data_IF_298110568110
#
_entry.id   IF_298110568110
#
_cell.length_a   1.000
_cell.length_b   1.000
_cell.length_c   1.000
_cell.angle_alpha   90.00
_cell.angle_beta   90.00
_cell.angle_gamma   90.00
#
_symmetry.space_group_name_H-M   'P 1'
#
loop_
_entity.id
_entity.type
_entity.pdbx_description
1 polymer ?
#
# COMPACT_ATOMS: atom_id res chain seq x y z
N UNK A 1 -7.99 33.60 -29.04
CA UNK A 1 -6.62 33.48 -28.87
C UNK A 1 -6.24 32.86 -27.72
N UNK A 2 -5.48 32.12 -27.59
CA UNK A 2 -4.95 31.42 -25.79
C UNK A 2 -3.28 31.98 -25.64
N UNK A 3 -3.26 33.01 -24.97
CA UNK A 3 -1.92 32.75 -24.83
C UNK A 3 -1.33 31.73 -24.07
N UNK A 4 0.14 31.53 -24.66
CA UNK A 4 0.98 30.47 -23.71
C UNK A 4 2.27 31.01 -22.93
N UNK A 5 1.94 30.73 -21.26
CA UNK A 5 3.15 30.98 -20.54
C UNK A 5 2.64 32.12 -19.73
N UNK A 6 3.48 32.71 -18.83
CA UNK A 6 3.39 33.25 -17.66
C UNK A 6 4.02 34.81 -18.03
N UNK A 7 3.96 35.17 -19.26
CA UNK A 7 4.99 36.47 -19.17
C UNK A 7 4.06 37.95 -18.60
N UNK A 8 4.54 38.09 -17.84
CA UNK A 8 4.32 39.22 -16.18
C UNK A 8 3.54 40.57 -17.10
N UNK A 9 2.16 40.48 -17.17
CA UNK A 9 1.49 41.17 -17.79
C UNK A 9 1.08 42.11 -16.58
N UNK A 10 2.09 41.97 -15.10
CA UNK A 10 2.19 42.58 -13.98
C UNK A 10 2.91 43.89 -13.34
N UNK A 11 3.26 44.41 -14.61
CA UNK A 11 3.16 46.23 -14.61
C UNK A 11 2.31 46.76 -15.62
N UNK A 12 1.11 47.29 -14.58
CA UNK A 12 -0.22 47.74 -15.26
C UNK A 12 0.36 49.24 -16.09
N UNK A 13 1.74 49.79 -15.99
CA UNK A 13 2.16 51.11 -16.55
C UNK A 13 2.94 50.50 -18.11
N UNK A 14 3.49 49.64 -18.13
CA UNK A 14 4.02 48.72 -19.62
C UNK A 14 3.31 48.72 -20.82
N UNK A 15 3.24 49.33 -21.62
CA UNK A 15 2.32 49.12 -22.66
C UNK A 15 3.85 49.51 -24.14
N UNK A 16 4.66 48.53 -23.96
CA UNK A 16 5.81 48.15 -24.66
C UNK A 16 4.87 46.98 -25.95
N UNK A 17 5.16 46.94 -26.71
CA UNK A 17 4.62 46.56 -27.87
C UNK A 17 4.77 44.83 -27.09
N UNK A 18 4.47 44.05 -26.76
CA UNK A 18 4.51 42.79 -26.57
C UNK A 18 3.91 41.78 -27.57
N UNK A 19 4.74 41.36 -28.39
CA UNK A 19 4.25 40.30 -29.39
C UNK A 19 4.22 39.03 -28.26
N UNK A 20 3.19 38.26 -28.39
CA UNK A 20 3.28 37.08 -27.16
C UNK A 20 2.88 35.95 -27.86
N UNK A 21 3.74 34.98 -27.64
CA UNK A 21 3.20 33.65 -28.20
C UNK A 21 1.72 33.09 -28.07
N UNK A 22 0.90 32.91 -28.92
CA UNK A 22 -0.29 31.97 -28.81
C UNK A 22 -0.57 31.15 -29.40
N UNK A 23 -1.97 30.14 -29.08
CA UNK A 23 -2.27 28.89 -29.34
C UNK A 23 -3.70 29.66 -30.36
N UNK A 24 -4.15 29.48 -31.33
CA UNK A 24 -5.21 29.62 -32.70
C UNK A 24 -5.06 28.29 -33.22
N UNK A 25 -6.78 27.65 -33.38
CA UNK A 25 -6.78 26.73 -34.39
C UNK A 25 -5.68 25.05 -34.35
N UNK A 26 -5.36 24.91 -33.09
CA UNK A 26 -3.65 24.50 -33.26
C UNK A 26 -2.63 25.15 -33.37
N UNK A 27 -2.41 26.05 -34.17
CA UNK A 27 -1.39 26.55 -34.54
C UNK A 27 -0.48 27.39 -33.62
N UNK A 28 0.66 27.49 -33.23
CA UNK A 28 1.07 28.36 -32.82
C UNK A 28 1.57 29.73 -33.58
N UNK A 29 1.13 30.90 -33.04
CA UNK A 29 1.15 31.93 -33.32
C UNK A 29 1.94 33.07 -32.62
N UNK A 30 2.72 34.15 -33.30
CA UNK A 30 2.81 35.11 -32.24
C UNK A 30 2.14 36.29 -32.59
N UNK A 31 0.82 36.82 -31.61
CA UNK A 31 0.39 38.10 -31.83
C UNK A 31 0.73 39.02 -30.71
N UNK A 32 0.22 40.37 -30.88
CA UNK A 32 0.23 41.42 -29.99
C UNK A 32 -1.44 41.21 -28.97
N UNK A 33 -0.51 41.60 -27.69
CA UNK A 33 -1.32 41.43 -26.82
C UNK A 33 -2.58 41.65 -27.07
N UNK A 34 -2.88 42.98 -27.74
CA UNK A 34 -4.52 43.03 -27.44
C UNK A 34 -5.33 42.27 -28.31
N UNK A 35 -4.91 41.06 -28.77
CA UNK A 35 -5.74 40.63 -30.18
C UNK A 35 -5.52 38.98 -28.98
N UNK A 36 -4.83 38.86 -27.76
CA UNK A 36 -5.44 37.67 -26.42
C UNK A 36 -6.66 38.11 -26.52
N UNK A 37 -7.32 36.72 -26.28
CA UNK A 37 -8.31 36.44 -25.59
C UNK A 37 -8.60 35.84 -23.89
N UNK A 38 -8.14 35.03 -24.00
CA UNK A 38 -7.54 34.31 -22.93
C UNK A 38 -6.05 33.98 -22.62
N UNK A 39 -5.91 33.70 -21.58
CA UNK A 39 -4.68 33.04 -20.94
C UNK A 39 -4.72 32.08 -20.58
N UNK A 40 -3.77 31.34 -20.24
CA UNK A 40 -3.26 30.13 -19.46
C UNK A 40 -3.31 30.77 -17.73
N UNK A 41 -3.74 29.69 -16.88
CA UNK A 41 -4.02 30.16 -15.24
C UNK A 41 -2.74 30.08 -14.52
N UNK A 42 -2.32 28.53 -15.24
CA UNK A 42 -1.22 27.73 -14.17
C UNK A 42 -0.45 27.12 -15.28
N UNK A 43 1.22 26.99 -15.31
CA UNK A 43 2.39 26.84 -15.89
C UNK A 43 1.58 25.07 -15.88
N UNK A 44 1.46 24.34 -14.87
CA UNK A 44 1.11 22.59 -15.01
C UNK A 44 0.12 22.40 -15.03
N UNK A 45 -0.99 23.33 -15.99
CA UNK A 45 -2.57 22.85 -16.52
C UNK A 45 -2.50 21.52 -17.59
N UNK A 46 -1.69 21.94 -18.44
CA UNK A 46 -0.90 20.50 -19.66
C UNK A 46 -0.64 18.89 -18.70
N UNK A 47 -0.24 19.05 -17.96
CA UNK A 47 0.39 17.65 -16.65
C UNK A 47 -0.43 17.33 -16.47
N UNK A 48 -0.60 15.69 -16.36
CA UNK A 48 -0.81 14.81 -15.38
C UNK A 48 -0.59 15.13 -13.78
N UNK A 49 -1.29 14.93 -12.68
CA UNK A 49 -0.76 15.04 -11.15
C UNK A 49 0.55 14.09 -11.13
N UNK A 50 0.42 13.57 -11.71
CA UNK A 50 1.96 12.33 -11.40
C UNK A 50 3.66 12.93 -12.40
N UNK A 51 3.02 13.44 -13.66
CA UNK A 51 3.75 14.68 -14.17
C UNK A 51 4.25 15.44 -13.39
N UNK A 52 2.91 16.43 -13.05
CA UNK A 52 3.42 17.79 -11.65
C UNK A 52 4.08 17.15 -10.79
N UNK A 53 4.36 16.31 -10.29
CA UNK A 53 5.10 16.07 -9.10
C UNK A 53 6.49 15.96 -9.34
N UNK A 54 7.22 16.01 -10.58
CA UNK A 54 8.63 15.90 -11.23
C UNK A 54 9.19 17.29 -11.07
N UNK A 55 10.02 17.43 -10.45
CA UNK A 55 10.37 18.82 -10.37
C UNK A 55 11.62 18.53 -11.03
N UNK A 56 11.91 19.69 -11.70
CA UNK A 56 12.57 20.12 -13.28
C UNK A 56 12.47 19.24 -14.59
N UNK A 57 10.82 19.35 -14.35
CA UNK A 57 10.43 18.37 -15.90
C UNK A 57 11.09 18.91 -16.94
N UNK A 58 10.61 20.62 -17.54
CA UNK A 58 10.99 21.50 -18.42
C UNK A 58 12.37 20.95 -18.27
N UNK A 59 13.48 20.29 -17.52
CA UNK A 59 15.10 19.67 -18.17
C UNK A 59 14.47 18.38 -18.49
N UNK A 60 13.76 17.62 -18.21
CA UNK A 60 14.27 16.20 -19.19
C UNK A 60 13.16 15.99 -20.36
N UNK A 61 13.44 14.71 -20.76
CA UNK A 61 12.98 14.39 -21.90
C UNK A 61 11.35 14.12 -21.55
N UNK A 62 10.63 13.65 -22.86
CA UNK A 62 9.15 13.35 -22.45
C UNK A 62 9.46 11.60 -21.97
N UNK A 63 10.05 11.43 -22.54
CA UNK A 63 9.82 9.65 -22.26
C UNK A 63 10.23 9.30 -21.27
N UNK A 64 11.45 10.12 -20.39
CA UNK A 64 12.09 9.75 -19.16
C UNK A 64 10.74 10.50 -17.86
N UNK A 65 10.22 11.91 -18.43
CA UNK A 65 8.97 12.18 -17.66
C UNK A 65 8.18 11.01 -17.63
N UNK A 66 7.63 10.59 -18.73
CA UNK A 66 6.36 9.42 -18.85
C UNK A 66 6.84 8.48 -18.21
N UNK A 67 8.28 7.78 -18.31
CA UNK A 67 8.55 6.28 -17.18
C UNK A 67 8.49 6.65 -15.62
N UNK A 68 8.94 8.35 -15.24
CA UNK A 68 8.97 8.80 -14.17
C UNK A 68 7.25 8.73 -13.21
N UNK A 69 6.45 9.23 -14.29
CA UNK A 69 5.07 9.23 -13.48
C UNK A 69 4.28 7.92 -13.62
N UNK A 70 4.88 6.99 -14.21
CA UNK A 70 3.96 5.74 -14.16
C UNK A 70 5.04 4.47 -12.79
N UNK A 71 6.38 4.92 -13.22
CA UNK A 71 6.76 4.49 -11.57
C UNK A 71 6.91 4.72 -10.37
N UNK A 72 6.57 6.05 -10.38
CA UNK A 72 6.12 6.74 -8.68
C UNK A 72 4.56 6.29 -8.39
N UNK A 73 3.87 5.54 -9.51
CA UNK A 73 2.47 5.10 -9.06
C UNK A 73 2.66 3.81 -8.87
N UNK A 74 3.92 3.21 -9.24
CA UNK A 74 4.41 1.62 -8.54
C UNK A 74 5.07 1.94 -7.58
N UNK A 75 5.62 3.21 -6.61
CA UNK A 75 6.23 2.84 -4.97
C UNK A 75 5.26 2.62 -4.90
N UNK A 76 5.67 1.54 -3.46
CA UNK A 76 5.30 1.08 -2.06
C UNK A 76 5.53 1.80 -0.84
N UNK A 77 4.49 2.01 -0.09
CA UNK A 77 4.70 2.95 1.35
C UNK A 77 5.72 2.33 2.27
N UNK A 78 6.91 3.24 2.53
CA UNK A 78 7.68 3.08 3.20
C UNK A 78 7.03 2.71 4.55
N UNK A 79 7.88 2.04 5.64
CA UNK A 79 7.37 1.69 6.96
C UNK A 79 7.82 3.17 7.55
N UNK A 80 8.62 3.89 6.99
CA UNK A 80 9.25 5.18 7.77
C UNK A 80 9.23 5.94 6.24
N UNK A 81 8.60 7.12 6.21
CA UNK A 81 8.33 8.03 4.54
C UNK A 81 9.39 9.09 5.35
N UNK A 82 9.73 9.65 4.51
CA UNK A 82 10.31 11.00 4.51
C UNK A 82 9.87 12.18 3.50
N UNK A 83 9.60 13.31 3.98
CA UNK A 83 9.10 14.40 2.76
C UNK A 83 10.28 14.93 1.79
N UNK A 84 9.91 14.74 0.86
CA UNK A 84 10.68 15.24 -0.51
C UNK A 84 11.50 16.62 -0.29
N UNK A 85 12.78 16.48 -0.08
CA UNK A 85 13.66 17.47 0.31
C UNK A 85 13.01 18.89 -0.88
N UNK A 86 13.19 18.00 -2.15
CA UNK A 86 12.73 18.63 -3.28
C UNK A 86 11.82 18.49 -4.08
N UNK A 87 10.64 19.44 -4.23
CA UNK A 87 9.01 19.13 -4.56
C UNK A 87 8.81 19.95 -5.36
N UNK A 88 7.67 20.04 -6.04
CA UNK A 88 6.47 20.98 -6.92
C UNK A 88 5.68 21.61 -5.83
N UNK A 89 5.53 21.71 -4.91
CA UNK A 89 4.66 22.14 -3.76
C UNK A 89 3.05 21.51 -4.16
N UNK A 90 2.70 20.48 -4.86
CA UNK A 90 1.50 19.74 -5.49
C UNK A 90 1.38 18.79 -4.19
N UNK A 91 2.31 18.22 -3.43
CA UNK A 91 2.40 17.39 -2.43
C UNK A 91 1.49 17.32 -1.38
N UNK A 92 1.50 18.28 -1.18
CA UNK A 92 0.21 18.93 -0.02
C UNK A 92 -1.55 18.49 -0.64
N UNK A 93 -1.36 19.37 -1.85
CA UNK A 93 -2.98 19.08 -2.57
C UNK A 93 -3.32 17.62 -2.81
N UNK A 94 -1.98 16.91 -3.81
CA UNK A 94 -2.24 15.24 -4.01
C UNK A 94 -2.39 14.62 -2.55
N UNK A 95 -1.79 14.97 -1.24
CA UNK A 95 -1.86 14.06 -0.21
C UNK A 95 -3.53 14.49 0.59
N UNK A 96 -3.78 15.50 0.28
CA UNK A 96 -5.09 15.76 0.78
C UNK A 96 -6.44 15.08 0.25
N UNK A 97 -6.50 15.63 -1.29
CA UNK A 97 -7.44 14.78 -2.46
C UNK A 97 -7.44 13.40 -2.43
N UNK A 98 -6.32 12.77 -2.12
CA UNK A 98 -6.04 10.92 -2.27
C UNK A 98 -7.23 10.20 -0.94
N UNK A 99 -7.86 11.10 -0.23
CA UNK A 99 -8.79 10.81 0.78
C UNK A 99 -7.51 9.77 1.80
N UNK A 100 -6.35 9.17 1.80
CA UNK A 100 -5.55 8.80 2.72
C UNK A 100 -5.66 9.15 4.03
N UNK A 101 -5.83 10.06 3.62
CA UNK A 101 -5.26 10.96 5.44
C UNK A 101 -6.90 11.13 6.10
N UNK A 102 -6.98 11.31 7.32
CA UNK A 102 -7.92 11.36 7.88
C UNK A 102 -7.92 13.24 8.30
N UNK A 103 -9.57 13.54 7.88
CA UNK A 103 -9.64 15.09 8.26
C UNK A 103 -10.50 15.12 8.71
N UNK A 104 -10.64 16.82 9.48
CA UNK A 104 -11.68 17.26 10.20
C UNK A 104 -13.06 17.52 9.08
N UNK A 105 -13.78 17.52 9.58
CA UNK A 105 -15.32 17.79 8.94
C UNK A 105 -15.90 18.50 9.70
N UNK A 106 -15.97 18.57 10.65
CA UNK A 106 -16.01 19.95 11.01
C UNK A 106 -15.28 20.76 12.34
N UNK A 107 -15.47 21.99 12.66
CA UNK A 107 -14.47 22.62 13.86
C UNK A 107 -15.14 21.89 15.11
N UNK A 108 -13.93 22.13 16.02
CA UNK A 108 -13.87 21.40 17.55
C UNK A 108 -12.71 21.31 18.36
N UNK A 109 -12.68 21.13 19.41
CA UNK A 109 -11.43 20.73 20.01
C UNK A 109 -11.39 19.26 19.76
N UNK A 110 -9.83 18.51 20.24
CA UNK A 110 -9.74 16.85 20.48
C UNK A 110 -9.91 17.24 21.82
N UNK A 111 -10.81 15.87 21.94
CA UNK A 111 -10.95 15.23 23.53
C UNK A 111 -9.93 14.54 23.55
N UNK A 112 -9.79 13.03 23.03
CA UNK A 112 -9.03 12.14 23.37
C UNK A 112 -8.60 11.95 21.48
N UNK A 113 -7.54 11.26 21.81
CA UNK A 113 -6.74 10.69 20.55
C UNK A 113 -5.88 9.52 21.18
N UNK A 114 -6.46 8.21 20.42
CA UNK A 114 -6.02 6.96 20.03
C UNK A 114 -5.58 6.45 18.96
N UNK A 115 -4.85 5.01 19.10
CA UNK A 115 -4.37 4.91 17.90
C UNK A 115 -6.10 4.13 16.78
N UNK A 116 -6.24 3.64 16.95
CA UNK A 116 -7.48 3.48 16.29
C UNK A 116 -8.65 4.36 16.40
N UNK A 117 -8.70 5.28 17.04
CA UNK A 117 -10.08 6.56 16.35
C UNK A 117 -9.53 7.55 17.32
N UNK A 118 -10.06 8.61 17.06
CA UNK A 118 -10.06 10.40 17.47
C UNK A 118 -11.29 10.81 18.04
N UNK A 119 -11.47 11.54 18.64
CA UNK A 119 -12.74 12.04 19.86
C UNK A 119 -12.57 13.80 19.55
N UNK A 120 -13.25 14.08 19.04
CA UNK A 120 -13.26 15.79 18.51
C UNK A 120 -14.70 16.35 19.47
N UNK A 121 -14.83 17.00 19.93
CA UNK A 121 -15.77 17.59 20.93
C UNK A 121 -16.42 19.12 19.45
N UNK A 122 -17.33 19.18 18.89
CA UNK A 122 -18.30 20.07 18.04
C UNK A 122 -19.34 20.35 18.81
N UNK A 123 -19.49 21.55 19.28
CA UNK A 123 -20.67 21.92 19.48
C UNK A 123 -21.32 21.68 20.38
N UNK A 124 -20.89 20.98 21.17
CA UNK A 124 -21.46 20.31 22.34
C UNK A 124 -21.89 18.76 22.40
N UNK A 125 -21.45 18.09 20.91
CA UNK A 125 -21.28 16.71 20.52
C UNK A 125 -20.15 16.12 20.53
N UNK A 126 -19.83 14.95 20.52
CA UNK A 126 -18.64 14.04 20.69
C UNK A 126 -18.94 13.34 19.27
N UNK A 127 -17.72 13.54 18.58
CA UNK A 127 -17.77 12.94 17.10
C UNK A 127 -16.46 12.34 17.16
N UNK A 128 -16.75 10.55 16.78
CA UNK A 128 -16.02 9.65 16.69
C UNK A 128 -15.57 9.84 15.74
N UNK A 129 -13.98 9.79 15.18
CA UNK A 129 -13.33 9.71 13.78
C UNK A 129 -12.40 8.53 13.76
N UNK A 130 -13.15 7.19 13.40
CA UNK A 130 -12.20 5.76 13.47
C UNK A 130 -10.91 5.97 12.60
N UNK A 131 -9.99 5.63 13.13
CA UNK A 131 -8.65 5.76 12.06
C UNK A 131 -8.34 4.13 11.35
N UNK A 132 -7.81 4.13 10.04
CA UNK A 132 -7.69 2.79 9.26
C UNK A 132 -6.18 2.38 10.24
N UNK A 133 -6.08 1.02 10.74
CA UNK A 133 -5.27 0.17 11.57
C UNK A 133 -4.68 -0.93 10.46
N UNK A 134 -3.87 -1.56 10.09
CA UNK A 134 -3.29 -2.53 9.49
C UNK A 134 -3.95 -2.93 8.28
N UNK A 135 -4.47 -2.31 7.52
CA UNK A 135 -5.68 -2.41 6.43
C UNK A 135 -4.98 -3.15 5.51
N UNK A 136 -5.46 -4.27 4.63
CA UNK A 136 -4.32 -5.00 3.36
C UNK A 136 -5.14 -3.82 2.43
N UNK A 137 -4.29 -2.91 1.73
CA UNK A 137 -4.53 -2.99 0.36
C UNK A 137 -4.73 -3.73 -0.95
N UNK A 138 -5.44 -3.38 -1.64
CA UNK A 138 -5.49 -4.05 -3.27
C UNK A 138 -4.07 -4.89 -3.95
N UNK A 139 -3.16 -3.91 -3.72
CA UNK A 139 -1.67 -4.56 -3.39
C UNK A 139 -1.18 -4.93 -2.37
N UNK A 140 -1.82 -5.59 -1.85
CA UNK A 140 -0.80 -6.60 -0.50
C UNK A 140 0.04 -5.39 -0.08
N UNK A 141 -0.20 -3.87 0.60
CA UNK A 141 0.31 -2.56 1.15
C UNK A 141 -0.51 -2.94 2.69
N UNK A 142 0.53 -2.11 3.36
CA UNK A 142 -0.44 -1.84 4.74
C UNK A 142 -0.98 -0.42 4.32
N UNK A 143 -2.44 -0.12 4.64
CA UNK A 143 -2.64 0.88 4.98
C UNK A 143 -3.04 0.97 6.71
N UNK A 144 -2.46 1.66 6.78
CA UNK A 144 -2.38 2.84 8.31
C UNK A 144 -2.35 4.08 8.66
N UNK A 145 -2.88 4.18 9.35
CA UNK A 145 -3.16 6.18 9.64
C UNK A 145 -2.98 6.15 10.94
N UNK A 146 -2.03 7.13 11.10
CA UNK A 146 -1.04 7.30 12.83
C UNK A 146 -1.62 9.11 13.15
N UNK A 147 -2.39 9.03 13.95
CA UNK A 147 -2.99 10.44 14.29
C UNK A 147 -1.62 10.93 14.85
N UNK A 148 -1.87 12.93 14.46
CA UNK A 148 -1.21 13.59 14.24
C UNK A 148 -1.11 14.55 15.66
N UNK A 149 -2.59 14.95 16.13
CA UNK A 149 -3.10 15.93 16.93
C UNK A 149 -3.13 15.26 18.28
N UNK A 150 -2.99 16.09 19.21
CA UNK A 150 -2.82 16.38 20.66
C UNK A 150 -3.96 16.49 21.38
N UNK A 151 -4.49 16.19 22.68
CA UNK A 151 -5.04 16.65 23.42
C UNK A 151 -5.42 17.93 23.85
N UNK A 152 -6.09 18.35 23.28
CA UNK A 152 -7.05 19.83 24.12
C UNK A 152 -6.91 20.73 23.02
N UNK A 153 -6.13 20.26 21.91
CA UNK A 153 -5.71 21.34 20.49
C UNK A 153 -7.46 21.83 19.35
N UNK A 154 -7.47 22.95 19.84
CA UNK A 154 -8.36 23.62 18.62
C UNK A 154 -8.12 23.16 17.22
N UNK A 155 -8.93 22.53 16.51
CA UNK A 155 -9.04 22.14 15.33
C UNK A 155 -10.00 22.84 14.06
N UNK A 156 -9.49 23.47 13.12
CA UNK A 156 -10.44 23.85 11.85
C UNK A 156 -10.77 22.81 11.19
N UNK A 157 -12.22 23.20 10.56
CA UNK A 157 -12.57 22.12 9.11
C UNK A 157 -11.64 22.17 8.06
N UNK A 158 -11.47 20.88 7.88
CA UNK A 158 -10.19 20.73 6.45
C UNK A 158 -9.16 20.45 7.26
N UNK A 159 -9.07 20.79 8.39
CA UNK A 159 -7.40 20.30 8.63
C UNK A 159 -7.46 18.90 9.32
N UNK A 160 -5.80 18.03 8.84
CA UNK A 160 -5.41 16.66 8.86
C UNK A 160 -5.15 16.69 10.10
N UNK A 161 -5.78 15.57 10.78
CA UNK A 161 -5.94 14.96 11.77
C UNK A 161 -4.78 13.96 12.12
N UNK A 162 -4.91 12.68 10.90
CA UNK A 162 -3.80 11.75 11.19
C UNK A 162 -3.56 11.56 9.57
N UNK A 163 -1.65 10.77 9.91
CA UNK A 163 -1.17 10.84 8.08
C UNK A 163 -1.26 9.15 8.06
N UNK A 164 -1.81 9.06 6.53
CA UNK A 164 -2.18 7.95 6.21
C UNK A 164 -0.98 7.43 5.53
N UNK A 165 -0.96 6.10 4.58
CA UNK A 165 0.43 5.48 4.26
C UNK A 165 0.90 6.55 3.45
N UNK A 166 2.49 6.91 3.34
CA UNK A 166 3.26 7.15 2.44
C UNK A 166 3.07 9.28 2.66
N UNK A 167 2.45 9.32 3.50
CA UNK A 167 2.30 11.01 3.62
C UNK A 167 3.14 11.39 5.25
N UNK A 168 3.91 12.64 5.01
CA UNK A 168 4.44 13.04 6.28
C UNK A 168 4.34 14.70 6.00
N UNK A 169 3.66 15.62 7.14
CA UNK A 169 3.59 16.82 7.55
C UNK A 169 2.55 17.25 6.56
N UNK A 170 1.57 16.35 5.91
CA UNK A 170 0.69 16.70 4.82
C UNK A 170 0.72 16.69 3.33
N UNK A 171 1.74 15.77 3.52
CA UNK A 171 2.16 16.21 2.01
C UNK A 171 2.75 14.37 1.85
N UNK A 172 3.04 13.97 0.30
CA UNK A 172 2.63 12.87 -0.13
C UNK A 172 4.31 12.75 -0.01
N UNK A 173 4.98 11.54 0.34
CA UNK A 173 5.90 10.94 0.49
C UNK A 173 6.30 9.78 0.67
N UNK A 174 6.18 9.43 -0.92
CA UNK A 174 6.46 8.04 -1.66
C UNK A 174 7.73 7.25 -1.24
N UNK A 175 8.44 7.78 -0.78
CA UNK A 175 9.92 7.56 -0.58
C UNK A 175 10.92 8.06 0.41
N UNK A 176 12.09 8.18 0.42
CA UNK A 176 13.13 8.46 1.39
C UNK A 176 14.62 9.15 0.45
N UNK A 177 14.77 10.16 1.37
CA UNK A 177 15.69 11.40 0.75
C UNK A 177 16.98 10.66 1.07
N UNK A 178 18.05 9.97 -0.02
CA UNK A 178 19.71 9.27 0.38
C UNK A 178 20.10 10.07 -0.85
N UNK A 179 21.77 10.19 -0.10
CA UNK A 179 23.13 11.13 -0.38
C UNK A 179 23.41 10.01 -1.67
N UNK A 180 23.61 10.59 -3.02
CA UNK A 180 23.44 9.80 -4.06
C UNK A 180 25.09 10.19 -4.36
N UNK A 181 25.74 9.52 -4.95
CA UNK A 181 27.29 10.09 -5.72
C UNK A 181 27.18 9.50 -7.18
N UNK A 182 27.62 10.34 -8.24
CA UNK A 182 27.78 10.40 -9.41
C UNK A 182 29.22 10.21 -9.62
N UNK A 183 29.63 8.82 -9.95
CA UNK A 183 30.79 8.23 -10.42
C UNK A 183 31.01 6.88 -10.36
N UNK A 184 31.46 6.40 -11.60
CA UNK A 184 32.04 5.17 -11.81
C UNK A 184 32.27 4.01 -10.66
N UNK A 185 31.93 3.23 -10.33
CA UNK A 185 32.58 2.21 -9.27
C UNK A 185 32.62 0.82 -9.50
N UNK A 186 33.75 0.45 -9.81
CA UNK A 186 34.30 -0.69 -10.29
C UNK A 186 33.60 -1.63 -10.85
N UNK A 187 32.79 -1.37 -12.08
CA UNK A 187 31.91 -2.07 -12.37
C UNK A 187 30.68 -2.53 -12.17
N UNK A 188 30.11 -1.79 -10.61
CA UNK A 188 29.12 -2.37 -10.22
C UNK A 188 27.92 -2.13 -10.53
N UNK A 189 28.08 -0.35 -10.89
CA UNK A 189 27.36 0.63 -11.68
C UNK A 189 27.21 0.20 -13.00
N UNK A 190 27.79 -0.44 -13.69
CA UNK A 190 27.66 -0.49 -15.13
C UNK A 190 26.16 -0.56 -15.94
N UNK A 191 25.66 -0.58 -16.99
CA UNK A 191 24.17 0.11 -17.27
C UNK A 191 22.87 0.80 -16.51
N UNK A 192 21.95 0.44 -16.41
CA UNK A 192 21.17 0.84 -14.94
C UNK A 192 21.62 0.14 -13.39
N UNK A 193 22.68 -0.68 -13.08
CA UNK A 193 22.46 -0.92 -11.87
C UNK A 193 22.93 -0.22 -11.02
N UNK A 194 22.31 -0.16 -9.45
CA UNK A 194 22.78 0.75 -8.98
C UNK A 194 23.56 -0.02 -7.65
N UNK A 195 24.66 0.63 -7.34
CA UNK A 195 25.36 0.44 -5.63
C UNK A 195 24.44 0.84 -4.44
N UNK A 196 24.32 0.10 -3.93
CA UNK A 196 23.55 0.32 -2.60
C UNK A 196 25.01 0.65 -1.65
N UNK A 197 24.91 1.33 -0.14
CA UNK A 197 25.43 0.89 0.82
C UNK A 197 24.55 -0.10 1.61
N UNK A 198 25.29 -0.55 2.24
CA UNK A 198 24.53 -2.00 3.60
C UNK A 198 24.12 -0.79 4.42
N UNK A 199 24.26 0.40 4.81
CA UNK A 199 23.28 1.19 5.44
C UNK A 199 22.38 1.29 5.63
N UNK A 200 21.68 1.34 4.13
CA UNK A 200 20.09 1.16 3.77
C UNK A 200 19.53 0.31 4.22
N UNK A 201 20.03 -0.85 4.49
CA UNK A 201 19.53 -2.32 4.48
C UNK A 201 19.79 -2.11 6.49
N UNK A 202 20.35 -1.94 7.35
CA UNK A 202 20.91 -1.84 8.70
C UNK A 202 19.72 -0.77 9.05
N UNK A 203 19.87 0.46 8.66
CA UNK A 203 18.92 0.93 9.06
C UNK A 203 17.39 1.47 8.06
N UNK A 204 17.11 0.36 7.93
CA UNK A 204 15.88 -0.12 7.07
C UNK A 204 14.60 1.22 6.52
N UNK A 205 15.53 1.70 5.99
CA UNK A 205 15.39 2.33 5.33
C UNK A 205 14.12 2.45 4.27
N UNK A 206 14.39 1.44 3.30
CA UNK A 206 13.39 1.00 2.59
C UNK A 206 12.33 -0.03 2.86
N UNK A 207 12.72 -0.14 3.70
CA UNK A 207 11.42 -1.43 4.48
C UNK A 207 10.07 -1.12 4.48
N UNK A 208 9.17 -2.30 3.87
CA UNK A 208 7.70 -1.93 3.87
C UNK A 208 7.27 -2.93 4.31
N UNK A 209 5.86 -2.54 4.81
CA UNK A 209 4.75 -3.90 5.31
C UNK A 209 3.75 -4.54 4.65
N UNK A 210 3.91 -5.41 4.23
CA UNK A 210 2.94 -6.38 3.39
C UNK A 210 1.91 -6.91 3.96
N UNK A 211 0.61 -6.85 3.96
CA UNK A 211 -0.24 -8.26 4.01
C UNK A 211 -0.92 -8.63 3.42
N UNK A 212 -0.76 -10.33 3.43
CA UNK A 212 -1.41 -10.86 2.65
C UNK A 212 -2.39 -11.87 3.31
N UNK A 213 -3.21 -11.87 2.93
CA UNK A 213 -4.95 -12.89 3.09
C UNK A 213 -4.63 -14.66 2.44
N UNK A 214 -4.65 -15.38 3.40
CA UNK A 214 -4.80 -16.67 3.04
C UNK A 214 -6.33 -17.11 3.43
N UNK A 215 -6.76 -17.55 2.39
CA UNK A 215 -8.06 -18.11 2.22
C UNK A 215 -8.24 -19.84 1.93
N UNK A 216 -9.04 -20.25 2.87
CA UNK A 216 -9.38 -22.07 2.56
C UNK A 216 -11.05 -22.17 2.62
N UNK A 217 -11.10 -22.46 1.81
CA UNK A 217 -13.55 -23.11 2.11
C UNK A 217 -13.09 -24.55 2.72
N UNK A 218 -13.87 -24.15 3.41
CA UNK A 218 -14.74 -25.91 3.89
C UNK A 218 -15.85 -25.81 3.25
N UNK A 219 -16.10 -26.94 3.45
CA UNK A 219 -17.39 -27.53 2.53
C UNK A 219 -18.13 -28.46 3.86
N UNK A 220 -19.41 -28.13 3.77
CA UNK A 220 -20.23 -29.24 5.15
C UNK A 220 -19.95 -30.87 5.11
N UNK A 221 -19.80 -30.82 4.22
CA UNK A 221 -19.81 -32.38 3.57
C UNK A 221 -18.54 -32.87 3.84
N UNK A 222 -18.43 -33.30 5.51
CA UNK A 222 -17.19 -34.47 6.13
C UNK A 222 -15.76 -34.03 6.57
N UNK A 223 -15.72 -32.33 6.16
CA UNK A 223 -13.74 -31.83 6.75
C UNK A 223 -14.04 -31.68 7.79
N UNK A 224 -13.11 -32.18 8.73
CA UNK A 224 -13.04 -31.71 9.99
C UNK A 224 -11.66 -30.87 9.89
N UNK A 225 -11.65 -29.36 10.68
CA UNK A 225 -10.94 -28.87 10.93
C UNK A 225 -10.48 -29.24 12.33
N UNK A 226 -9.18 -29.81 12.37
CA UNK A 226 -8.24 -30.11 13.76
C UNK A 226 -7.07 -30.18 13.36
N UNK A 227 -6.70 -29.51 14.67
CA UNK A 227 -4.91 -29.87 14.75
C UNK A 227 -4.10 -31.03 14.78
N UNK A 228 -4.84 -32.45 14.97
CA UNK A 228 -4.19 -33.53 15.04
C UNK A 228 -4.43 -34.13 13.16
N UNK A 229 -3.21 -33.24 13.38
CA UNK A 229 -3.22 -34.48 11.81
C UNK A 229 -1.80 -35.43 11.73
N UNK A 230 -2.15 -36.63 10.99
CA UNK A 230 -1.71 -37.53 10.95
C UNK A 230 -0.20 -37.24 9.61
N UNK A 231 0.91 -38.25 10.25
CA UNK A 231 1.87 -38.01 9.14
C UNK A 231 2.70 -36.72 9.13
N UNK A 232 2.34 -35.76 10.05
CA UNK A 232 2.64 -34.25 10.09
C UNK A 232 3.48 -34.40 10.83
N UNK A 233 5.10 -33.50 11.04
CA UNK A 233 5.67 -33.00 12.10
C UNK A 233 5.06 -32.16 13.29
N UNK A 234 5.24 -32.34 14.69
CA UNK A 234 4.73 -31.39 15.85
C UNK A 234 5.10 -30.38 15.04
N UNK A 235 6.58 -29.70 14.99
CA UNK A 235 6.61 -28.44 14.55
C UNK A 235 6.15 -27.53 13.95
N UNK A 236 4.93 -28.32 12.40
CA UNK A 236 4.28 -27.49 12.25
C UNK A 236 3.27 -27.34 12.08
N UNK A 237 2.92 -28.03 13.47
CA UNK A 237 1.65 -27.72 13.66
C UNK A 237 1.39 -26.81 15.19
N UNK A 238 2.88 -26.72 15.75
CA UNK A 238 2.99 -26.00 16.68
C UNK A 238 2.14 -24.48 16.85
N UNK A 239 1.73 -23.81 15.94
CA UNK A 239 0.68 -22.39 15.63
C UNK A 239 -0.40 -22.80 16.00
N UNK A 240 -0.75 -23.93 15.57
CA UNK A 240 -2.47 -24.34 15.54
C UNK A 240 -3.14 -24.54 16.84
N UNK A 241 -4.50 -23.79 17.19
CA UNK A 241 -5.16 -23.98 18.18
C UNK A 241 -5.61 -24.92 18.10
N UNK A 242 -6.51 -25.35 19.30
CA UNK A 242 -7.47 -26.54 19.67
C UNK A 242 -8.32 -26.85 18.76
N UNK A 243 -8.97 -25.92 17.56
CA UNK A 243 -9.42 -25.75 16.42
C UNK A 243 -8.95 -26.09 15.31
N UNK A 244 -7.29 -26.10 15.44
CA UNK A 244 -6.66 -26.93 14.12
C UNK A 244 -6.91 -24.99 13.24
N UNK A 245 -7.08 -23.99 13.68
CA UNK A 245 -6.68 -22.40 13.60
C UNK A 245 -5.08 -22.05 14.13
N UNK A 246 -4.96 -21.17 12.89
CA UNK A 246 -3.44 -20.66 13.32
C UNK A 246 -4.02 -19.32 14.49
N UNK A 247 -2.72 -19.51 15.56
CA UNK A 247 -3.25 -18.39 16.37
C UNK A 247 -2.36 -17.10 16.29
N UNK A 248 -3.64 -16.39 16.35
CA UNK A 248 -3.33 -14.46 16.59
C UNK A 248 -2.11 -14.42 17.48
N UNK A 249 -1.04 -13.62 16.40
CA UNK A 249 0.41 -13.19 16.98
C UNK A 249 1.33 -14.62 16.87
N UNK A 250 0.99 -15.40 16.10
CA UNK A 250 1.88 -16.25 16.14
C UNK A 250 2.83 -15.72 15.02
N UNK A 251 4.51 -16.26 15.27
CA UNK A 251 5.30 -15.96 13.97
C UNK A 251 5.08 -17.37 13.00
N UNK A 252 5.13 -17.24 11.74
CA UNK A 252 4.90 -18.49 10.75
C UNK A 252 5.91 -18.42 9.85
N UNK A 253 6.22 -19.59 9.48
CA UNK A 253 7.32 -20.17 8.79
C UNK A 253 6.71 -20.50 7.24
N UNK A 254 7.69 -20.68 6.20
CA UNK A 254 7.57 -21.44 4.92
C UNK A 254 7.33 -22.77 5.80
N UNK A 255 6.06 -23.34 4.94
CA UNK A 255 5.38 -24.53 5.28
C UNK A 255 4.99 -24.99 6.23
N UNK A 256 4.75 -24.33 7.40
CA UNK A 256 4.01 -23.92 8.81
C UNK A 256 2.75 -24.05 8.32
N UNK A 257 1.35 -24.74 9.28
CA UNK A 257 0.58 -25.17 9.20
C UNK A 257 -0.55 -24.08 9.08
N UNK A 258 -1.63 -22.95 8.48
CA UNK A 258 -2.30 -22.20 9.17
C UNK A 258 -3.70 -22.65 8.98
N UNK A 259 -4.37 -23.52 8.50
CA UNK A 259 -5.22 -23.81 8.75
C UNK A 259 -5.19 -25.94 8.57
N UNK A 260 -5.12 -26.33 9.82
CA UNK A 260 -5.41 -28.23 9.82
C UNK A 260 -6.71 -28.17 9.01
N UNK A 261 -6.86 -29.18 8.14
CA UNK A 261 -7.95 -29.50 7.33
C UNK A 261 -7.86 -31.09 6.35
N UNK A 262 -8.75 -31.81 7.25
CA UNK A 262 -8.86 -33.28 6.91
C UNK A 262 -9.84 -33.34 5.80
N UNK A 263 -9.64 -33.92 5.05
CA UNK A 263 -10.40 -34.27 4.22
C UNK A 263 -10.21 -35.72 3.95
N UNK A 264 -11.98 -36.62 4.44
CA UNK A 264 -12.20 -37.95 4.21
C UNK A 264 -12.15 -38.48 3.03
N UNK A 265 -11.27 -39.62 3.02
CA UNK A 265 -10.88 -39.82 1.42
C UNK A 265 -11.22 -41.81 1.44
N UNK A 266 -12.43 -41.93 0.75
CA UNK A 266 -13.56 -43.13 0.55
C UNK A 266 -12.16 -43.90 -0.06
N UNK A 267 -11.16 -44.59 0.20
CA UNK A 267 -10.52 -45.26 -0.72
C UNK A 267 -10.63 -46.45 -0.27
N UNK A 268 -11.14 -47.24 -0.88
CA UNK A 268 -11.70 -49.05 -0.71
C UNK A 268 -10.47 -49.45 -0.50
N UNK A 269 -10.01 -50.60 0.51
CA UNK A 269 -8.60 -51.02 0.70
C UNK A 269 -8.66 -51.89 -0.95
N UNK A 270 -9.09 -52.44 -1.77
CA UNK A 270 -8.76 -53.02 -3.22
C UNK A 270 -8.25 -51.82 -4.42
N UNK A 271 -8.18 -50.68 -3.65
CA UNK A 271 -7.33 -49.91 -4.57
C UNK A 271 -5.40 -50.05 -4.42
N UNK A 272 -5.29 -50.85 -3.37
CA UNK A 272 -3.85 -50.02 -3.07
C UNK A 272 -2.78 -51.29 -3.69
N UNK A 273 -1.44 -51.62 -3.99
CA UNK A 273 -1.00 -52.75 -4.81
C UNK A 273 -0.56 -53.65 -3.85
N UNK A 274 -0.47 -55.02 -3.75
CA UNK A 274 -0.19 -55.90 -2.83
C UNK A 274 0.76 -55.69 -2.54
N UNK A 275 1.68 -55.67 -2.72
CA UNK A 275 3.05 -54.84 -1.95
C UNK A 275 2.75 -54.40 -0.70
N UNK A 276 2.22 -53.01 -0.97
CA UNK A 276 1.93 -52.13 0.01
C UNK A 276 0.84 -52.99 0.79
N UNK A 277 -0.25 -53.86 0.40
CA UNK A 277 -0.91 -53.99 1.54
C UNK A 277 0.10 -55.30 2.75
N UNK A 278 1.09 -55.67 1.99
CA UNK A 278 1.67 -56.89 2.80
C UNK A 278 2.63 -55.73 3.87
N UNK A 279 3.19 -55.27 3.27
CA UNK A 279 4.11 -54.48 3.97
C UNK A 279 3.53 -53.31 5.12
N UNK A 280 2.36 -53.04 4.70
CA UNK A 280 0.89 -52.69 6.04
C UNK A 280 0.86 -53.81 7.18
N UNK A 281 0.72 -54.40 6.34
CA UNK A 281 0.12 -55.95 7.41
C UNK A 281 1.12 -56.54 8.43
N UNK A 282 2.79 -56.34 7.94
CA UNK A 282 3.72 -56.55 8.53
C UNK A 282 4.41 -55.65 9.58
N UNK A 283 4.10 -53.93 9.19
CA UNK A 283 4.24 -53.29 10.45
C UNK A 283 3.08 -52.46 10.79
N UNK A 284 2.17 -53.31 10.75
CA UNK A 284 1.12 -52.64 11.49
C UNK A 284 0.44 -51.51 11.93
N UNK A 285 0.77 -50.81 10.16
CA UNK A 285 0.19 -49.22 10.04
C UNK A 285 -1.21 -49.36 9.89
N UNK A 286 -2.03 -48.38 10.47
CA UNK A 286 -3.43 -47.99 10.59
C UNK A 286 -3.79 -47.44 8.99
N UNK A 287 -4.61 -48.14 8.64
CA UNK A 287 -5.24 -47.42 6.92
C UNK A 287 -6.14 -45.75 7.75
N UNK A 288 -5.00 -44.55 7.23
CA UNK A 288 -5.74 -43.54 7.63
C UNK A 288 -6.09 -42.97 6.17
N UNK A 289 -7.84 -42.87 6.42
CA UNK A 289 -9.04 -42.74 5.52
C UNK A 289 -9.29 -41.31 5.39
N UNK A 290 -8.00 -40.62 5.97
CA UNK A 290 -8.41 -38.96 5.63
C UNK A 290 -6.92 -38.54 4.89
N UNK A 291 -7.18 -37.76 3.67
CA UNK A 291 -5.74 -36.96 3.16
C UNK A 291 -6.11 -35.49 3.83
N UNK A 292 -4.66 -35.08 3.74
CA UNK A 292 -4.32 -33.65 4.25
C UNK A 292 -4.73 -32.73 3.63
N UNK A 293 -5.20 -32.29 3.50
CA UNK A 293 -5.70 -30.60 2.47
C UNK A 293 -5.82 -29.65 3.28
N UNK A 294 -4.46 -29.07 4.20
CA UNK A 294 -4.10 -27.91 4.95
C UNK A 294 -4.31 -27.02 4.29
N UNK A 295 -4.36 -26.22 4.81
CA UNK A 295 -3.86 -24.30 4.26
C UNK A 295 -1.99 -24.23 5.10
N UNK A 296 -1.50 -24.34 4.12
CA UNK A 296 -0.04 -24.40 4.60
C UNK A 296 0.72 -23.13 4.08
N UNK A 297 1.41 -22.07 4.62
CA UNK A 297 2.00 -20.72 4.37
C UNK A 297 2.95 -21.11 2.98
N UNK A 298 3.05 -20.39 2.13
CA UNK A 298 3.73 -20.93 0.65
C UNK A 298 5.26 -20.32 1.26
N UNK A 299 6.05 -21.07 -0.65
CA UNK A 299 7.17 -20.73 -0.10
C UNK A 299 8.00 -19.63 -0.22
N UNK A 300 8.83 -19.09 0.84
CA UNK A 300 9.29 -17.77 1.14
C UNK A 300 8.30 -16.73 1.62
N UNK A 301 7.27 -17.53 1.88
CA UNK A 301 6.47 -17.08 2.76
C UNK A 301 7.13 -16.67 4.62
N UNK A 302 7.24 -15.53 5.50
CA UNK A 302 7.96 -15.56 6.96
C UNK A 302 7.00 -14.58 7.32
N UNK A 303 6.27 -14.34 8.56
CA UNK A 303 5.38 -12.98 9.11
C UNK A 303 4.68 -13.31 10.29
N UNK A 304 4.73 -12.37 10.64
CA UNK A 304 3.15 -12.12 11.78
C UNK A 304 1.64 -12.19 11.92
N UNK A 305 0.85 -13.33 12.11
CA UNK A 305 -0.95 -13.40 12.21
C UNK A 305 -1.07 -12.34 12.62
N UNK A 306 -1.84 -11.35 11.74
CA UNK A 306 -2.30 -10.16 12.36
C UNK A 306 -3.84 -10.16 12.90
N UNK A 307 -4.81 -11.35 11.85
CA UNK A 307 -6.07 -11.68 11.91
C UNK A 307 -6.32 -12.59 11.70
N UNK A 308 -7.24 -13.20 11.96
CA UNK A 308 -8.36 -14.45 11.67
C UNK A 308 -9.57 -14.51 11.75
N UNK A 309 -10.36 -14.81 11.00
CA UNK A 309 -11.47 -14.19 10.49
C UNK A 309 -12.20 -16.04 9.93
N UNK A 310 -13.52 -16.46 10.44
CA UNK A 310 -14.20 -17.38 9.75
C UNK A 310 -15.61 -16.65 9.33
N UNK A 311 -16.12 -16.99 7.97
CA UNK A 311 -16.84 -16.85 7.59
C UNK A 311 -17.84 -18.04 7.40
N UNK A 312 -19.17 -18.04 8.27
CA UNK A 312 -20.15 -18.95 7.78
C UNK A 312 -20.99 -18.10 6.60
N UNK A 313 -21.13 -18.73 5.34
CA UNK A 313 -21.76 -18.43 4.18
C UNK A 313 -22.79 -19.42 3.80
N UNK A 314 -23.98 -19.21 4.58
CA UNK A 314 -25.32 -19.54 4.16
C UNK A 314 -25.30 -19.25 2.31
N UNK A 315 -25.49 -20.36 1.55
CA UNK A 315 -26.23 -20.32 0.38
C UNK A 315 -27.74 -20.45 0.91
N UNK A 316 -28.09 -19.67 -0.01
CA UNK A 316 -29.43 -19.33 0.26
C UNK A 316 -29.68 -19.76 -1.11
N UNK A 317 -30.03 -20.77 -0.87
CA UNK A 317 -30.74 -21.75 -2.17
C UNK A 317 -31.99 -21.13 -2.23
N UNK A 318 -32.20 -20.40 -3.56
CA UNK A 318 -33.49 -19.80 -4.07
C UNK A 318 -33.63 -20.43 -5.19
#
# INVERSE_FOLDING_TARGET
MVAAGNSLALNQGIHEEQVVPARYHQEFLTIAWEQVHLRSIFSFQYFSVGASLIPFIEHNDANRALMSSNMQRQAVPLSQSEKCIVGTGLEGQVALDSGALAKAEHKGEIIYTDTDKILLSCNGDTLRIPLVMYQRSNKNTCMHQKPQVQRGKCIKKGQILAYGAATIGGELALGKNILVAYMPWEGYNFEDAVLISERLVCEDIYTSFHIRKYEIHINQGSKMVTNEIPHLEVHLLRNLDKNGIVMLGSWVETGDILVGKLTPQMVKESSYAPEDRLLRTILGMRVYTSKETCLKLPIRGRGRVIDVRWVKSYINIH
#
